data_IF_010754421306
#
_entry.id   IF_010754421306
#
_cell.length_a   1.000
_cell.length_b   1.000
_cell.length_c   1.000
_cell.angle_alpha   90.00
_cell.angle_beta   90.00
_cell.angle_gamma   90.00
#
_symmetry.space_group_name_H-M   'P 1'
#
loop_
_entity.id
_entity.type
_entity.pdbx_description
1 polymer ?
#
# COMPACT_ATOMS: atom_id res chain seq x y z
N UNK A 1 36.01 -13.93 -73.94
CA UNK A 1 34.67 -14.23 -74.23
C UNK A 1 33.75 -14.94 -73.67
N UNK A 2 32.95 -14.19 -72.58
CA UNK A 2 31.66 -14.58 -71.96
C UNK A 2 31.87 -15.93 -70.86
N UNK A 3 31.96 -14.92 -69.37
CA UNK A 3 31.07 -15.60 -68.38
C UNK A 3 30.42 -16.79 -67.83
N UNK A 4 31.15 -17.46 -66.82
CA UNK A 4 31.31 -17.46 -65.52
C UNK A 4 29.68 -17.97 -64.66
N UNK A 5 30.59 -19.27 -64.18
CA UNK A 5 29.74 -19.13 -62.99
C UNK A 5 28.26 -20.35 -63.01
N UNK A 6 28.10 -21.51 -62.19
CA UNK A 6 27.38 -21.98 -60.95
C UNK A 6 28.05 -23.27 -60.33
N UNK A 7 27.90 -23.23 -59.32
CA UNK A 7 28.29 -24.06 -58.25
C UNK A 7 27.11 -24.98 -58.29
N UNK A 8 26.82 -26.17 -57.72
CA UNK A 8 26.31 -27.55 -56.97
C UNK A 8 27.32 -28.96 -56.87
N UNK A 9 27.22 -29.40 -55.85
CA UNK A 9 26.34 -29.44 -54.29
C UNK A 9 27.00 -30.77 -53.90
N UNK A 10 27.75 -30.80 -53.05
CA UNK A 10 28.11 -31.99 -52.03
C UNK A 10 28.01 -32.11 -50.90
N UNK A 11 26.82 -32.51 -50.14
CA UNK A 11 26.44 -32.61 -49.28
C UNK A 11 27.69 -33.88 -47.72
N UNK A 12 28.27 -33.34 -47.16
CA UNK A 12 28.60 -34.60 -45.79
C UNK A 12 28.34 -33.82 -44.34
N UNK A 13 27.28 -34.56 -43.83
CA UNK A 13 27.25 -33.92 -41.77
C UNK A 13 28.64 -33.73 -41.46
N UNK A 14 28.43 -32.47 -40.74
CA UNK A 14 29.20 -32.68 -39.28
C UNK A 14 28.89 -31.89 -38.61
N UNK A 15 28.20 -32.98 -37.36
CA UNK A 15 26.98 -32.26 -36.41
C UNK A 15 27.71 -31.70 -35.38
N UNK A 16 27.77 -30.29 -35.26
CA UNK A 16 28.40 -29.05 -34.37
C UNK A 16 27.50 -29.02 -33.10
N UNK A 17 27.35 -29.27 -32.01
CA UNK A 17 26.69 -28.63 -31.14
C UNK A 17 27.06 -27.05 -30.99
N UNK A 18 26.20 -26.15 -31.17
CA UNK A 18 26.08 -24.88 -30.93
C UNK A 18 25.27 -24.65 -29.33
N UNK A 19 26.01 -24.73 -27.99
CA UNK A 19 25.84 -24.37 -26.59
C UNK A 19 26.28 -23.04 -26.92
N UNK A 20 24.82 -22.31 -27.23
CA UNK A 20 24.73 -21.06 -27.01
C UNK A 20 24.44 -20.82 -25.71
N UNK A 21 25.66 -20.44 -24.80
CA UNK A 21 25.71 -19.63 -23.21
C UNK A 21 24.61 -18.73 -23.61
N UNK A 22 24.15 -18.96 -23.46
CA UNK A 22 22.46 -18.11 -22.78
C UNK A 22 23.08 -17.31 -21.67
N UNK A 23 23.90 -16.19 -21.33
CA UNK A 23 24.39 -15.04 -20.53
C UNK A 23 23.03 -14.77 -19.83
N UNK A 24 22.18 -15.25 -19.24
CA UNK A 24 21.02 -14.68 -17.97
C UNK A 24 21.65 -14.09 -16.78
N UNK A 25 22.12 -13.13 -16.97
CA UNK A 25 22.17 -12.06 -15.85
C UNK A 25 21.24 -11.45 -15.74
N UNK A 26 20.15 -12.48 -14.63
CA UNK A 26 19.36 -12.26 -14.10
C UNK A 26 19.68 -11.41 -12.83
N UNK A 27 19.54 -10.84 -12.09
CA UNK A 27 19.89 -9.96 -10.97
C UNK A 27 19.54 -10.93 -9.81
N UNK A 28 20.59 -11.61 -9.00
CA UNK A 28 20.60 -12.09 -8.08
C UNK A 28 18.76 -11.86 -6.90
N UNK A 29 17.92 -12.84 -7.31
CA UNK A 29 16.60 -13.48 -7.06
C UNK A 29 16.60 -12.89 -5.27
N UNK A 30 16.29 -11.44 -5.20
CA UNK A 30 16.58 -11.45 -3.37
C UNK A 30 15.18 -11.71 -2.76
N UNK A 31 15.49 -13.28 -2.54
CA UNK A 31 14.32 -14.44 -2.36
C UNK A 31 14.42 -13.95 -0.50
N UNK A 32 14.91 -13.73 0.27
CA UNK A 32 15.40 -13.58 1.39
C UNK A 32 14.03 -12.49 2.21
N UNK A 33 14.01 -10.92 1.17
CA UNK A 33 13.19 -10.10 2.07
C UNK A 33 11.93 -9.98 1.75
N UNK A 34 11.44 -10.34 3.36
CA UNK A 34 9.89 -11.10 2.93
C UNK A 34 9.42 -8.98 2.97
N UNK A 35 8.10 -9.46 2.65
CA UNK A 35 7.08 -8.01 1.97
C UNK A 35 5.70 -8.02 2.28
N UNK A 36 5.48 -7.09 2.93
CA UNK A 36 3.91 -6.82 2.79
C UNK A 36 3.18 -6.60 1.73
N UNK A 37 2.19 -7.22 1.16
CA UNK A 37 1.89 -6.83 -0.69
C UNK A 37 -0.22 -7.15 0.29
N UNK A 38 -0.69 -5.82 -0.03
CA UNK A 38 -2.24 -5.40 -0.15
C UNK A 38 -2.70 -4.65 -1.01
N UNK A 39 -3.96 -5.63 -1.43
CA UNK A 39 -4.28 -4.88 -2.45
C UNK A 39 -6.28 -4.57 -1.50
N UNK A 40 -6.50 -3.34 -1.91
CA UNK A 40 -7.73 -2.99 -1.34
C UNK A 40 -8.92 -2.88 -2.85
N UNK A 41 -9.71 -3.69 -2.72
CA UNK A 41 -10.94 -3.80 -3.59
C UNK A 41 -12.25 -3.11 -2.86
N UNK A 42 -12.09 -1.84 -3.66
CA UNK A 42 -13.15 -1.01 -2.56
C UNK A 42 -14.60 -0.84 -3.74
N UNK A 43 -15.82 -1.29 -3.16
CA UNK A 43 -17.07 -0.67 -4.28
C UNK A 43 -17.03 0.73 -3.79
N UNK A 44 -17.28 1.47 -5.23
CA UNK A 44 -17.90 2.63 -5.77
C UNK A 44 -19.51 3.35 -6.06
N UNK A 45 -19.91 1.94 -5.01
CA UNK A 45 -21.62 2.56 -5.59
C UNK A 45 -22.24 3.23 -4.70
N UNK A 46 -23.25 3.93 -5.08
CA UNK A 46 -24.10 4.95 -4.23
C UNK A 46 -24.26 5.01 -2.90
N UNK A 47 -24.44 3.77 -2.63
CA UNK A 47 -24.21 3.39 -1.06
C UNK A 47 -22.94 3.64 -0.38
N UNK A 48 -22.23 3.71 -0.93
CA UNK A 48 -20.87 3.54 -0.18
C UNK A 48 -20.14 4.84 0.13
N UNK A 49 -20.61 5.99 -0.24
CA UNK A 49 -20.23 7.41 0.34
C UNK A 49 -19.59 7.47 1.72
N UNK A 50 -20.26 7.08 2.75
CA UNK A 50 -20.15 7.26 4.16
C UNK A 50 -19.06 6.33 4.34
N UNK A 51 -18.52 5.02 3.89
CA UNK A 51 -18.26 4.00 3.96
C UNK A 51 -16.56 4.42 3.26
N UNK A 52 -16.42 5.28 2.39
CA UNK A 52 -15.54 5.42 1.10
C UNK A 52 -14.41 6.60 2.33
N UNK A 53 -15.43 7.19 2.73
CA UNK A 53 -14.83 8.25 3.88
C UNK A 53 -14.10 7.67 5.10
N UNK A 54 -14.83 6.05 5.95
CA UNK A 54 -14.15 5.56 6.49
C UNK A 54 -12.98 5.19 6.17
N UNK A 55 -12.84 4.08 5.19
CA UNK A 55 -11.84 3.71 4.09
C UNK A 55 -10.23 4.25 4.45
N UNK A 56 -10.98 5.57 3.96
CA UNK A 56 -9.65 6.93 3.89
C UNK A 56 -9.60 7.12 5.22
N UNK A 57 -10.38 6.61 6.39
CA UNK A 57 -9.82 6.89 7.32
C UNK A 57 -8.53 6.04 8.25
N UNK A 58 -8.87 4.41 7.19
CA UNK A 58 -8.73 3.43 7.82
C UNK A 58 -7.18 2.51 7.71
N UNK A 59 -7.23 3.59 6.11
CA UNK A 59 -5.95 3.10 5.83
C UNK A 59 -4.90 3.41 6.66
N UNK A 60 -4.47 4.62 6.96
CA UNK A 60 -3.47 5.20 7.78
C UNK A 60 -3.01 3.99 9.64
N UNK A 61 -4.26 3.14 9.57
CA UNK A 61 -4.18 2.35 10.70
C UNK A 61 -3.84 1.52 10.42
N UNK A 62 -4.03 0.81 9.16
CA UNK A 62 -3.57 -0.20 8.49
C UNK A 62 -2.11 -0.20 8.42
N UNK A 63 -1.46 0.48 7.64
CA UNK A 63 -0.33 1.10 7.73
C UNK A 63 1.11 1.03 8.78
N UNK A 64 0.44 1.79 9.90
CA UNK A 64 0.78 2.06 11.14
C UNK A 64 0.65 0.65 11.66
N UNK A 65 0.15 0.09 11.79
CA UNK A 65 0.12 -0.90 12.28
C UNK A 65 1.04 -2.40 11.71
N UNK A 66 0.73 -2.35 10.34
CA UNK A 66 1.94 -3.08 9.56
C UNK A 66 3.60 -3.01 9.08
N UNK A 67 3.50 -1.17 9.46
CA UNK A 67 4.73 -0.66 9.82
C UNK A 67 5.45 -1.02 11.42
N UNK A 68 4.80 -1.58 12.32
CA UNK A 68 5.29 -1.97 13.41
C UNK A 68 5.88 -3.82 13.26
N UNK A 69 5.62 -4.34 12.04
CA UNK A 69 6.10 -5.72 12.09
C UNK A 69 7.25 -5.70 11.47
N UNK A 70 8.19 -7.03 11.97
CA UNK A 70 9.33 -7.05 11.83
C UNK A 70 9.37 -8.33 11.46
N UNK A 71 9.78 -9.58 10.69
CA UNK A 71 10.64 -10.48 10.47
C UNK A 71 12.21 -10.88 10.31
N UNK A 72 12.54 -11.77 11.51
CA UNK A 72 13.46 -12.10 11.47
C UNK A 72 14.91 -11.33 11.25
N UNK A 73 14.66 -9.88 11.84
CA UNK A 73 15.21 -8.98 12.34
C UNK A 73 15.50 -7.99 11.19
N UNK A 74 14.64 -8.01 10.32
CA UNK A 74 14.13 -6.84 8.92
C UNK A 74 13.07 -6.62 9.12
N UNK A 75 12.82 -5.34 8.69
CA UNK A 75 11.66 -4.61 8.71
C UNK A 75 11.21 -4.87 7.30
N UNK A 76 10.22 -5.26 6.94
CA UNK A 76 9.46 -5.84 5.56
C UNK A 76 9.31 -4.19 4.60
N UNK A 77 9.39 -4.90 3.87
CA UNK A 77 8.71 -3.56 2.84
C UNK A 77 6.80 -3.74 2.56
N UNK A 78 6.03 -2.51 2.32
CA UNK A 78 5.14 -2.57 2.05
C UNK A 78 4.54 -2.31 1.12
N UNK A 79 3.64 -2.93 0.09
CA UNK A 79 2.87 -2.43 -1.16
C UNK A 79 1.83 -2.39 -1.09
N UNK A 80 0.88 -1.51 -1.79
CA UNK A 80 -0.33 -1.59 -1.95
C UNK A 80 -1.03 -0.84 -3.38
N UNK A 81 -1.82 -1.80 -3.14
CA UNK A 81 -2.98 -1.77 -4.86
C UNK A 81 -4.12 -0.88 -4.42
N UNK A 82 -4.38 -0.51 -5.22
CA UNK A 82 -6.14 -0.24 -5.37
C UNK A 82 -7.22 -0.35 -6.44
N UNK A 83 -8.23 -1.15 -6.39
CA UNK A 83 -9.21 -1.39 -7.03
C UNK A 83 -10.37 -0.71 -6.54
N UNK A 84 -11.14 -0.20 -7.53
CA UNK A 84 -12.47 0.23 -7.39
C UNK A 84 -13.20 -0.82 -8.26
N UNK A 85 -14.69 -1.12 -8.20
CA UNK A 85 -15.74 -2.17 -8.76
C UNK A 85 -16.97 -1.53 -8.53
N UNK A 86 -18.02 -1.79 -9.26
CA UNK A 86 -19.94 -1.52 -8.46
C UNK A 86 -19.71 -0.57 -9.33
N UNK A 87 -19.17 0.26 -9.77
CA UNK A 87 -19.26 1.60 -10.65
C UNK A 87 -19.84 1.68 -12.11
N UNK A 88 -21.07 2.11 -12.43
CA UNK A 88 -21.56 2.88 -13.40
C UNK A 88 -20.59 3.27 -14.61
N UNK A 89 -20.10 4.16 -14.42
CA UNK A 89 -18.91 4.86 -15.15
C UNK A 89 -17.43 3.63 -15.49
N UNK A 90 -17.50 2.52 -15.07
CA UNK A 90 -16.60 1.58 -15.21
C UNK A 90 -17.17 1.11 -16.43
N UNK A 91 -16.53 0.13 -17.51
CA UNK A 91 -16.15 -0.43 -18.52
C UNK A 91 -17.22 -2.07 -17.88
N UNK A 92 -18.30 -2.06 -18.39
CA UNK A 92 -18.89 -3.37 -18.07
C UNK A 92 -18.24 -4.99 -19.03
N UNK A 93 -17.44 -4.73 -19.72
CA UNK A 93 -16.78 -5.62 -20.51
C UNK A 93 -15.82 -6.10 -19.43
N UNK A 94 -15.36 -5.15 -18.70
CA UNK A 94 -14.07 -5.46 -17.68
C UNK A 94 -14.38 -5.94 -16.03
N UNK A 95 -16.50 -6.20 -16.40
CA UNK A 95 -16.81 -6.60 -15.15
C UNK A 95 -17.14 -5.17 -14.11
N UNK A 96 -17.44 -4.05 -14.52
CA UNK A 96 -17.11 -2.34 -13.61
C UNK A 96 -15.85 -2.89 -12.71
N UNK A 97 -15.04 -3.03 -13.58
CA UNK A 97 -13.63 -2.91 -12.09
C UNK A 97 -12.80 -2.03 -12.75
N UNK A 98 -11.62 -1.44 -12.03
CA UNK A 98 -10.53 -0.68 -12.57
C UNK A 98 -9.85 -0.82 -11.72
N UNK A 99 -8.48 -1.00 -11.86
CA UNK A 99 -7.28 -1.33 -11.05
C UNK A 99 -6.99 0.17 -11.15
N UNK A 100 -7.03 1.23 -9.85
CA UNK A 100 -6.31 2.74 -10.07
C UNK A 100 -5.08 2.48 -9.54
N UNK A 101 -4.47 1.89 -8.67
CA UNK A 101 -3.02 1.61 -8.70
C UNK A 101 -2.69 0.12 -8.20
N UNK A 102 -1.44 0.24 -9.22
CA UNK A 102 -0.49 -0.98 -9.28
C UNK A 102 0.21 -1.09 -7.56
N UNK A 103 0.54 -2.35 -7.38
CA UNK A 103 0.86 -2.59 -6.13
C UNK A 103 2.39 -1.02 -5.96
N UNK A 104 2.18 -0.56 -5.21
CA UNK A 104 2.92 0.56 -4.81
C UNK A 104 3.89 0.46 -3.78
N UNK A 105 4.86 1.31 -3.32
CA UNK A 105 4.99 2.06 -2.02
C UNK A 105 4.89 3.35 -1.61
N UNK A 106 4.65 3.88 -2.96
CA UNK A 106 3.55 5.31 -2.88
C UNK A 106 3.05 5.67 -1.58
N UNK A 107 2.75 5.83 -0.85
CA UNK A 107 2.00 5.97 0.33
C UNK A 107 1.20 7.46 -0.01
N UNK A 108 1.82 8.45 -0.73
CA UNK A 108 0.93 9.45 -1.25
C UNK A 108 0.42 9.12 -2.16
N UNK A 109 0.75 8.98 -3.33
CA UNK A 109 -0.13 7.94 -4.27
C UNK A 109 -1.14 7.21 -4.25
N UNK A 110 -1.23 6.78 -3.09
CA UNK A 110 -2.37 5.09 -2.17
C UNK A 110 -3.33 6.40 -2.24
N UNK A 111 -2.81 7.14 -1.15
CA UNK A 111 -4.23 8.21 -0.58
C UNK A 111 -4.59 8.92 -1.77
N UNK A 112 -4.03 9.70 -2.47
CA UNK A 112 -4.34 10.59 -3.74
C UNK A 112 -5.68 9.90 -4.41
N UNK A 113 -5.49 8.98 -4.19
CA UNK A 113 -6.00 7.71 -5.86
C UNK A 113 -7.33 7.43 -5.00
N UNK A 114 -6.78 7.44 -3.40
CA UNK A 114 -8.53 6.77 -2.56
C UNK A 114 -9.13 8.25 -2.36
N UNK A 115 -8.75 9.16 -2.14
CA UNK A 115 -9.26 10.48 -2.01
C UNK A 115 -9.83 10.57 -3.22
N UNK A 116 -9.35 10.83 -4.73
CA UNK A 116 -10.23 10.69 -6.03
C UNK A 116 -11.34 9.47 -6.33
N UNK A 117 -11.51 8.61 -5.87
CA UNK A 117 -12.50 7.66 -6.07
C UNK A 117 -13.88 8.57 -5.61
N UNK A 118 -14.72 8.02 -6.55
CA UNK A 118 -16.08 8.73 -6.57
C UNK A 118 -17.25 7.75 -6.58
N UNK A 119 -17.92 8.02 -6.05
CA UNK A 119 -19.45 7.05 -6.14
C UNK A 119 -20.48 6.64 -7.40
N UNK A 120 -20.85 5.77 -8.06
CA UNK A 120 -21.79 6.05 -9.29
C UNK A 120 -22.22 4.72 -9.11
N UNK A 121 -23.41 4.01 -8.38
CA UNK A 121 -24.01 3.10 -8.33
C UNK A 121 -23.62 2.17 -9.70
N UNK A 122 -23.75 0.77 -9.42
CA UNK A 122 -23.51 -0.43 -10.47
C UNK A 122 -23.79 -1.83 -9.97
N UNK A 123 -23.48 -2.91 -10.39
CA UNK A 123 -23.29 -4.27 -10.20
C UNK A 123 -22.42 -4.50 -9.41
N UNK A 124 -21.91 -5.12 -8.14
CA UNK A 124 -21.10 -5.43 -7.10
C UNK A 124 -20.47 -7.04 -7.58
N UNK A 125 -19.68 -7.10 -8.21
CA UNK A 125 -18.90 -8.63 -9.20
C UNK A 125 -17.83 -8.86 -7.89
N UNK A 126 -18.17 -9.03 -6.74
CA UNK A 126 -16.64 -9.47 -5.84
C UNK A 126 -16.24 -10.47 -6.08
N UNK A 127 -16.94 -11.76 -6.98
CA UNK A 127 -15.96 -12.91 -7.38
C UNK A 127 -14.87 -12.43 -8.53
N UNK A 128 -15.37 -11.43 -9.46
CA UNK A 128 -14.85 -10.66 -10.70
C UNK A 128 -13.54 -10.34 -9.77
N UNK A 129 -13.55 -9.11 -8.99
CA UNK A 129 -12.78 -8.01 -8.83
C UNK A 129 -11.80 -9.00 -7.58
N UNK A 130 -11.96 -10.06 -7.09
CA UNK A 130 -11.07 -10.77 -6.50
C UNK A 130 -9.84 -11.55 -7.52
N UNK A 131 -10.83 -12.21 -8.37
CA UNK A 131 -9.86 -12.84 -9.76
C UNK A 131 -9.17 -11.72 -10.50
N UNK A 132 -9.47 -11.04 -10.80
CA UNK A 132 -9.14 -9.51 -11.54
C UNK A 132 -7.81 -9.14 -10.96
N UNK A 133 -8.15 -8.78 -9.78
CA UNK A 133 -6.75 -8.82 -8.26
C UNK A 133 -5.34 -9.95 -8.56
N UNK A 134 -6.12 -11.44 -8.28
CA UNK A 134 -5.27 -12.28 -8.85
C UNK A 134 -4.92 -12.38 -10.16
N UNK A 135 -5.17 -12.03 -10.79
CA UNK A 135 -4.75 -11.82 -12.44
C UNK A 135 -3.52 -11.11 -12.80
N UNK A 136 -3.45 -9.74 -12.62
CA UNK A 136 -2.99 -8.49 -13.00
C UNK A 136 -2.11 -8.02 -12.21
N UNK A 137 -2.19 -8.57 -10.64
CA UNK A 137 -1.24 -7.99 -9.46
C UNK A 137 0.18 -8.86 -9.31
N UNK A 138 1.29 -8.68 -9.53
CA UNK A 138 2.71 -9.67 -9.22
C UNK A 138 2.51 -9.24 -7.94
N UNK A 139 1.47 -10.38 -7.58
CA UNK A 139 1.61 -10.90 -5.69
C UNK A 139 2.83 -11.81 -5.56
N UNK A 140 4.12 -12.10 -6.79
CA UNK A 140 5.21 -12.59 -6.37
C UNK A 140 4.64 -14.24 -6.30
N UNK A 141 6.23 -15.11 -6.13
CA UNK A 141 5.92 -16.38 -6.19
C UNK A 141 6.33 -16.66 -3.99
N UNK A 142 7.06 -15.81 -3.80
CA UNK A 142 7.23 -15.90 -2.24
C UNK A 142 6.04 -16.78 -1.43
N UNK A 143 6.40 -17.39 -0.31
CA UNK A 143 5.54 -17.99 0.56
C UNK A 143 5.75 -17.20 1.79
N UNK A 144 6.86 -16.43 1.73
CA UNK A 144 7.06 -16.03 3.29
C UNK A 144 6.30 -14.68 3.28
N UNK A 145 5.59 -13.95 2.40
CA UNK A 145 5.25 -12.99 2.13
C UNK A 145 3.92 -12.77 2.77
N UNK A 146 3.55 -11.61 3.44
CA UNK A 146 2.51 -11.71 3.96
C UNK A 146 0.92 -10.87 3.14
N UNK A 147 0.48 -11.63 2.17
CA UNK A 147 -0.44 -11.11 1.06
C UNK A 147 -1.72 -11.05 1.61
N UNK A 148 -2.26 -9.85 1.66
CA UNK A 148 -3.59 -9.64 2.16
C UNK A 148 -4.42 -9.02 0.95
N UNK A 149 -5.79 -9.53 0.83
CA UNK A 149 -6.70 -8.26 0.03
C UNK A 149 -7.62 -7.99 1.39
N UNK A 150 -8.07 -6.80 1.15
CA UNK A 150 -9.25 -6.23 2.06
C UNK A 150 -10.28 -5.85 0.68
N UNK A 151 -11.60 -6.40 0.83
CA UNK A 151 -12.43 -6.26 -0.47
C UNK A 151 -13.76 -5.44 0.61
N UNK A 152 -14.34 -4.70 -0.10
CA UNK A 152 -15.46 -3.63 1.03
C UNK A 152 -16.70 -3.46 -0.08
N UNK A 153 -17.78 -3.56 0.59
CA UNK A 153 -19.03 -3.52 -0.43
C UNK A 153 -20.47 -3.75 0.49
N UNK A 154 -21.34 -3.94 0.08
CA UNK A 154 -22.90 -3.33 0.57
C UNK A 154 -24.31 -4.29 -0.53
N UNK A 155 -23.40 -5.44 -1.36
CA UNK A 155 -24.66 -5.94 -1.97
C UNK A 155 -23.59 -7.73 -2.28
N UNK A 156 -24.72 -8.29 -2.27
CA UNK A 156 -24.73 -9.81 -2.51
C UNK A 156 -23.07 -10.67 -3.04
N UNK A 157 -22.39 -11.08 -2.21
CA UNK A 157 -20.94 -11.17 -2.30
C UNK A 157 -20.72 -12.53 -3.61
N UNK A 158 -22.19 -12.93 -4.04
CA UNK A 158 -22.73 -13.96 -5.05
C UNK A 158 -23.04 -13.46 -6.20
N UNK A 159 -22.51 -11.75 -6.45
CA UNK A 159 -23.07 -11.20 -7.95
C UNK A 159 -22.06 -11.45 -8.87
N UNK A 160 -22.52 -11.78 -10.50
CA UNK A 160 -21.35 -11.44 -11.22
C UNK A 160 -21.40 -13.30 -11.48
N UNK A 161 -20.75 -13.58 -12.49
CA UNK A 161 -20.94 -14.51 -13.48
C UNK A 161 -19.75 -15.53 -13.31
N UNK A 162 -18.73 -15.28 -12.08
CA UNK A 162 -17.78 -15.73 -11.56
C UNK A 162 -18.17 -15.97 -10.41
N UNK A 163 -17.70 -17.33 -10.22
CA UNK A 163 -18.47 -18.28 -9.01
C UNK A 163 -17.02 -17.18 -7.30
N UNK A 164 -17.64 -16.72 -6.60
CA UNK A 164 -16.88 -16.17 -5.64
C UNK A 164 -15.59 -17.22 -5.05
N UNK A 165 -16.18 -18.30 -4.63
CA UNK A 165 -15.94 -19.60 -4.28
C UNK A 165 -14.27 -20.20 -4.93
N UNK A 166 -14.34 -20.04 -6.17
CA UNK A 166 -13.38 -20.48 -7.15
C UNK A 166 -11.97 -19.05 -6.96
N UNK A 167 -12.79 -18.20 -7.13
CA UNK A 167 -11.56 -17.20 -6.47
C UNK A 167 -10.79 -17.27 -5.31
N UNK A 168 -11.74 -17.31 -4.20
CA UNK A 168 -11.27 -17.15 -3.01
C UNK A 168 -10.05 -18.60 -2.99
N UNK A 169 -11.02 -19.69 -3.36
CA UNK A 169 -9.42 -20.91 -3.09
C UNK A 169 -8.22 -20.72 -3.81
N UNK A 170 -8.46 -19.82 -5.15
CA UNK A 170 -7.30 -19.56 -6.36
C UNK A 170 -6.49 -18.71 -5.07
N UNK A 171 -7.16 -18.27 -4.50
CA UNK A 171 -6.84 -17.08 -3.65
C UNK A 171 -5.56 -17.50 -2.61
N UNK A 172 -6.53 -18.33 -1.68
CA UNK A 172 -5.79 -19.54 -0.75
C UNK A 172 -4.75 -20.36 -1.35
N UNK A 173 -4.78 -20.66 -2.36
CA UNK A 173 -3.88 -21.68 -2.83
C UNK A 173 -2.54 -20.84 -3.61
N UNK A 174 -2.68 -19.62 -3.90
CA UNK A 174 -1.37 -18.54 -4.12
C UNK A 174 -0.89 -17.80 -2.68
N UNK A 175 -1.39 -18.27 -1.76
CA UNK A 175 -0.71 -17.56 -0.07
C UNK A 175 -1.40 -16.66 0.10
N UNK A 176 -2.66 -15.93 -0.50
CA UNK A 176 -3.56 -14.93 -0.24
C UNK A 176 -4.17 -15.09 0.61
N UNK A 177 -4.42 -13.77 1.45
CA UNK A 177 -6.15 -14.10 2.71
C UNK A 177 -6.95 -12.90 2.11
N UNK A 178 -8.02 -13.12 1.79
CA UNK A 178 -9.16 -12.34 1.93
C UNK A 178 -9.80 -12.00 3.19
N UNK A 179 -9.86 -10.96 3.53
CA UNK A 179 -10.23 -9.87 4.74
C UNK A 179 -11.29 -9.50 3.72
N UNK A 180 -12.70 -9.56 4.23
CA UNK A 180 -13.91 -9.25 3.96
C UNK A 180 -14.74 -7.90 4.88
N UNK A 181 -14.91 -7.18 4.18
CA UNK A 181 -15.54 -5.63 5.29
C UNK A 181 -17.21 -5.27 4.13
N UNK A 182 -18.40 -6.26 5.17
CA UNK A 182 -19.15 -5.57 4.40
C UNK A 182 -19.75 -4.44 5.12
N UNK A 183 -20.86 -3.50 4.69
CA UNK A 183 -21.36 -2.36 4.87
C UNK A 183 -22.66 -2.67 5.16
N UNK A 184 -22.95 -2.71 5.95
CA UNK A 184 -24.29 -3.57 6.38
C UNK A 184 -24.94 -3.53 7.95
N UNK A 185 -25.98 -4.14 8.11
CA UNK A 185 -25.71 -5.12 9.21
C UNK A 185 -25.33 -6.73 8.98
N UNK A 186 -24.43 -6.88 10.14
CA UNK A 186 -23.62 -7.91 10.44
C UNK A 186 -24.23 -9.45 10.29
N UNK A 187 -25.74 -9.39 10.13
CA UNK A 187 -25.75 -10.86 9.82
C UNK A 187 -26.45 -11.10 8.51
N UNK A 188 -26.67 -9.35 7.73
CA UNK A 188 -26.86 -9.45 6.45
C UNK A 188 -25.42 -9.75 5.70
N UNK A 189 -24.57 -9.67 6.05
CA UNK A 189 -23.38 -10.09 4.74
C UNK A 189 -22.86 -11.46 5.40
N UNK A 190 -23.48 -12.31 6.68
CA UNK A 190 -22.98 -13.37 6.90
C UNK A 190 -24.10 -14.16 5.97
N UNK A 191 -25.60 -13.64 5.62
CA UNK A 191 -26.98 -13.99 4.89
C UNK A 191 -26.36 -14.41 3.48
N UNK A 192 -25.58 -13.18 3.08
CA UNK A 192 -24.72 -12.49 1.42
C UNK A 192 -23.73 -12.90 1.27
N UNK A 193 -23.37 -14.34 1.91
CA UNK A 193 -21.84 -14.53 2.12
C UNK A 193 -20.48 -14.49 1.83
N UNK A 194 -20.28 -13.13 2.48
CA UNK A 194 -19.48 -12.12 2.54
C UNK A 194 -18.55 -13.19 3.85
N UNK A 195 -18.95 -13.63 5.27
CA UNK A 195 -18.37 -14.41 5.88
C UNK A 195 -17.94 -15.80 5.32
N UNK A 196 -18.58 -15.83 4.01
CA UNK A 196 -18.32 -17.63 3.75
C UNK A 196 -16.82 -17.17 3.01
N UNK A 197 -17.24 -15.74 2.19
CA UNK A 197 -15.58 -15.68 1.38
C UNK A 197 -14.30 -15.11 2.03
N UNK A 198 -14.34 -14.99 3.60
CA UNK A 198 -13.47 -14.47 4.12
C UNK A 198 -12.90 -16.11 5.05
N UNK A 199 -13.32 -16.66 4.91
CA UNK A 199 -13.13 -18.22 6.08
C UNK A 199 -12.41 -18.44 5.01
N UNK A 200 -12.83 -18.78 3.87
CA UNK A 200 -12.43 -20.00 2.67
C UNK A 200 -10.82 -19.66 2.22
N UNK A 201 -10.41 -18.39 2.79
CA UNK A 201 -8.50 -18.17 2.78
C UNK A 201 -7.70 -18.26 4.57
N UNK A 202 -8.99 -18.42 5.55
CA UNK A 202 -8.48 -18.26 6.78
C UNK A 202 -8.62 -16.33 6.96
N UNK A 203 -9.46 -15.53 6.28
CA UNK A 203 -10.05 -14.27 6.65
C UNK A 203 -10.65 -14.07 7.75
N UNK A 204 -10.68 -12.78 7.84
CA UNK A 204 -11.56 -12.41 8.46
C UNK A 204 -12.80 -11.10 8.40
N UNK A 205 -14.01 -11.73 9.13
CA UNK A 205 -15.36 -11.01 8.01
C UNK A 205 -15.73 -9.66 8.82
N UNK A 206 -15.78 -8.71 8.64
CA UNK A 206 -15.87 -7.56 9.72
C UNK A 206 -17.43 -7.32 8.62
N UNK A 207 -18.22 -5.95 9.46
CA UNK A 207 -19.18 -5.36 9.07
C UNK A 207 -19.09 -3.93 10.03
N UNK A 208 -19.47 -3.20 8.50
CA UNK A 208 -19.25 -1.71 9.05
C UNK A 208 -20.75 -1.00 9.07
N UNK A 209 -21.14 -0.23 10.21
CA UNK A 209 -22.70 0.38 9.46
C UNK A 209 -22.06 1.82 9.62
N UNK A 210 -22.67 1.85 8.39
CA UNK A 210 -22.14 3.38 7.94
C UNK A 210 -22.84 4.34 8.18
N UNK A 211 -23.96 4.54 9.41
CA UNK A 211 -24.11 5.58 10.25
C UNK A 211 -23.73 5.43 11.08
N UNK A 212 -22.94 4.93 11.58
CA UNK A 212 -21.94 5.01 12.82
C UNK A 212 -20.81 6.25 12.27
N UNK A 213 -20.74 7.03 13.00
CA UNK A 213 -19.41 7.96 12.84
C UNK A 213 -18.61 7.27 13.55
N UNK A 214 -17.16 6.89 13.39
CA UNK A 214 -16.17 6.66 14.18
C UNK A 214 -15.90 7.88 15.16
N UNK A 215 -16.26 6.98 16.65
CA UNK A 215 -15.89 7.51 17.75
C UNK A 215 -14.56 8.12 17.79
N UNK A 216 -13.47 9.26 17.44
CA UNK A 216 -12.34 9.80 17.62
C UNK A 216 -11.73 10.33 19.37
N UNK A 217 -11.38 9.48 19.79
CA UNK A 217 -10.35 9.76 20.83
C UNK A 217 -9.36 10.74 20.94
N UNK A 218 -9.59 12.06 21.35
CA UNK A 218 -8.60 12.98 21.13
C UNK A 218 -7.85 12.86 22.36
N UNK A 219 -6.33 12.96 22.22
CA UNK A 219 -5.28 12.79 22.96
C UNK A 219 -4.43 14.20 23.08
N UNK A 220 -4.09 14.07 24.67
CA UNK A 220 -3.30 15.77 24.83
C UNK A 220 -1.94 15.73 23.90
N UNK A 221 -1.21 14.76 23.42
CA UNK A 221 -0.18 14.43 22.44
C UNK A 221 -0.32 14.85 21.36
N UNK A 222 -1.71 14.85 20.63
CA UNK A 222 -2.10 15.25 18.81
C UNK A 222 -2.05 16.45 18.75
N UNK A 223 -1.85 17.60 19.11
CA UNK A 223 -1.44 18.71 18.95
C UNK A 223 0.13 18.54 18.61
N UNK A 224 0.83 18.17 19.89
CA UNK A 224 2.34 17.99 19.33
C UNK A 224 2.81 17.24 18.42
N UNK A 225 1.53 15.84 18.02
CA UNK A 225 2.58 15.43 16.71
C UNK A 225 1.84 15.89 15.62
N UNK A 226 1.24 16.61 15.58
CA UNK A 226 0.83 17.50 13.96
C UNK A 226 1.93 18.64 14.08
N UNK A 227 2.15 19.22 15.24
CA UNK A 227 3.46 20.30 14.86
C UNK A 227 4.59 19.79 14.15
N UNK A 228 5.12 18.71 14.91
CA UNK A 228 6.47 17.45 14.42
C UNK A 228 6.01 16.96 12.79
N UNK A 229 4.73 17.13 12.57
CA UNK A 229 4.32 16.41 10.80
C UNK A 229 4.99 17.87 10.19
N UNK A 230 4.14 19.00 10.53
CA UNK A 230 4.85 20.06 9.56
C UNK A 230 6.07 20.48 9.67
N UNK A 231 6.95 20.36 10.60
CA UNK A 231 8.30 20.22 10.56
C UNK A 231 9.11 18.97 10.22
N UNK A 232 8.76 17.80 9.90
CA UNK A 232 8.87 16.51 9.04
C UNK A 232 9.25 16.92 7.72
N UNK A 233 7.88 17.70 7.34
CA UNK A 233 7.48 18.02 5.89
C UNK A 233 8.92 19.06 5.77
N UNK A 234 9.33 19.81 6.50
CA UNK A 234 10.85 20.88 6.21
C UNK A 234 11.89 20.38 6.18
N UNK A 235 11.93 18.74 6.03
CA UNK A 235 13.57 17.85 5.86
C UNK A 235 13.09 17.38 4.84
N UNK A 236 11.84 17.07 4.02
CA UNK A 236 12.40 16.60 2.67
C UNK A 236 12.85 17.45 1.07
N UNK A 237 13.63 16.48 0.65
CA UNK A 237 14.50 18.02 -0.49
C UNK A 237 14.07 17.06 -1.83
N UNK A 238 13.85 17.89 -2.25
CA UNK A 238 12.35 17.36 -3.72
C UNK A 238 14.02 17.45 -5.03
N UNK A 239 13.53 16.47 -5.49
CA UNK A 239 14.59 16.42 -6.67
C UNK A 239 13.93 15.93 -8.04
N UNK A 240 14.55 15.64 -9.45
CA UNK A 240 14.03 15.38 -10.63
C UNK A 240 12.84 15.81 -10.98
N UNK A 241 12.46 15.60 -11.85
CA UNK A 241 11.24 16.51 -12.45
C UNK A 241 10.00 15.91 -11.88
N UNK A 242 9.77 14.84 -11.15
CA UNK A 242 8.43 14.69 -10.17
C UNK A 242 8.64 15.33 -8.79
N UNK A 243 9.47 15.73 -8.82
CA UNK A 243 10.54 15.97 -7.09
C UNK A 243 9.03 17.14 -6.84
N UNK A 244 8.76 18.29 -7.31
CA UNK A 244 8.10 19.34 -7.13
C UNK A 244 6.35 18.22 -6.82
N UNK A 245 5.94 18.23 -7.87
CA UNK A 245 4.53 17.79 -8.21
C UNK A 245 4.13 16.64 -6.80
N UNK A 246 5.26 15.46 -6.57
CA UNK A 246 5.10 14.48 -5.65
C UNK A 246 5.15 15.36 -3.78
N UNK A 247 6.44 16.50 -4.02
CA UNK A 247 5.98 17.46 -2.79
C UNK A 247 4.25 17.48 -2.62
N UNK A 248 4.33 18.50 -3.61
CA UNK A 248 2.63 19.26 -3.54
C UNK A 248 2.03 18.17 -3.10
N UNK A 249 2.05 16.99 -3.59
CA UNK A 249 0.83 16.12 -3.29
C UNK A 249 1.03 15.32 -1.67
N UNK A 250 2.34 15.39 -1.34
CA UNK A 250 2.28 14.71 -0.11
C UNK A 250 1.89 16.12 0.93
N UNK A 251 1.91 17.69 0.35
CA UNK A 251 1.37 18.40 1.54
C UNK A 251 -0.21 18.17 1.16
N UNK A 252 -0.95 17.66 0.08
CA UNK A 252 -2.06 17.66 -0.31
C UNK A 252 -2.76 16.33 0.47
N UNK A 253 -2.42 15.27 0.43
CA UNK A 253 -2.17 14.48 1.29
C UNK A 253 -2.41 14.69 2.78
N UNK A 254 -1.57 15.54 3.13
CA UNK A 254 -1.89 15.86 4.67
C UNK A 254 -3.15 16.99 5.09
N UNK A 255 -3.30 17.73 4.14
CA UNK A 255 -4.43 18.35 4.25
C UNK A 255 -5.89 17.59 4.29
N UNK A 256 -5.88 16.84 3.33
CA UNK A 256 -7.22 15.51 2.58
C UNK A 256 -7.02 14.99 4.54
N UNK A 257 -6.02 14.41 5.53
CA UNK A 257 -5.94 13.59 6.04
C UNK A 257 -6.98 15.09 7.48
N UNK A 258 -6.16 15.93 7.81
CA UNK A 258 -6.35 16.94 8.68
C UNK A 258 -7.74 17.16 8.17
N UNK A 259 -8.34 17.29 7.16
CA UNK A 259 -9.73 17.30 6.68
C UNK A 259 -11.04 16.57 7.00
N UNK A 260 -10.33 15.13 7.16
CA UNK A 260 -11.27 14.17 7.94
C UNK A 260 -11.16 14.38 9.64
N UNK A 261 -9.75 14.30 10.06
CA UNK A 261 -10.08 14.59 11.45
C UNK A 261 -8.67 15.14 12.31
N UNK A 262 -8.34 15.33 12.87
CA UNK A 262 -7.16 16.09 14.16
C UNK A 262 -6.57 14.14 14.13
N UNK A 263 -6.97 13.24 14.57
CA UNK A 263 -6.79 11.91 14.49
C UNK A 263 -6.09 11.34 13.73
N UNK A 264 -7.14 11.60 12.22
CA UNK A 264 -6.42 11.17 11.09
C UNK A 264 -4.96 11.64 10.61
N UNK A 265 -4.92 13.41 10.90
CA UNK A 265 -3.19 13.70 10.51
C UNK A 265 -2.58 12.98 11.49
N UNK A 266 -2.97 13.13 12.52
CA UNK A 266 -2.09 12.88 13.46
C UNK A 266 -1.72 10.87 13.64
N UNK A 267 -2.60 9.94 12.34
CA UNK A 267 -2.20 8.66 11.99
C UNK A 267 -1.32 8.78 10.86
N UNK A 268 -1.45 9.29 10.02
CA UNK A 268 -0.75 10.15 8.82
C UNK A 268 0.72 10.40 8.83
N UNK A 269 0.52 11.35 10.41
CA UNK A 269 2.09 11.78 10.71
C UNK A 269 2.51 10.56 11.39
N UNK A 270 2.53 9.62 11.96
CA UNK A 270 2.65 8.33 12.69
C UNK A 270 3.45 7.35 11.54
N UNK A 271 2.27 7.68 10.77
CA UNK A 271 2.85 6.83 9.29
C UNK A 271 4.30 7.13 8.45
N UNK A 272 4.41 8.38 8.50
CA UNK A 272 5.72 8.97 7.58
C UNK A 272 6.12 9.11 8.59
N UNK A 273 6.33 9.08 9.89
CA UNK A 273 7.81 8.93 10.50
C UNK A 273 8.22 7.28 10.77
N UNK A 274 7.36 6.10 9.91
CA UNK A 274 7.82 4.37 10.07
C UNK A 274 8.48 4.50 8.88
N UNK A 275 8.77 2.93 9.08
CA UNK A 275 10.26 3.11 7.94
C UNK A 275 9.49 2.58 6.28
N UNK A 276 7.85 2.76 6.41
CA UNK A 276 7.51 2.12 5.34
C UNK A 276 7.04 3.10 4.57
N UNK A 277 7.16 4.42 5.25
CA UNK A 277 6.86 5.81 4.33
C UNK A 277 8.25 6.13 3.27
N UNK A 278 8.30 5.68 2.33
CA UNK A 278 9.80 6.09 1.62
C UNK A 278 9.22 6.49 0.32
N UNK A 279 10.29 7.43 -0.29
CA UNK A 279 9.82 8.45 -1.26
C UNK A 279 11.36 8.69 -2.04
N UNK A 280 12.24 7.59 -2.43
CA UNK A 280 13.50 7.87 -3.30
C UNK A 280 13.60 8.33 -4.31
N UNK A 281 12.15 8.15 -4.78
CA UNK A 281 12.43 8.71 -6.38
C UNK A 281 11.89 9.95 -6.50
N UNK A 282 12.15 11.12 -5.21
CA UNK A 282 11.61 12.54 -5.63
C UNK A 282 12.52 13.16 -4.64
N UNK A 283 12.72 12.71 -2.89
CA UNK A 283 13.29 13.01 -2.45
C UNK A 283 14.61 12.30 -1.80
N UNK A 284 15.76 13.64 -1.98
CA UNK A 284 17.33 13.49 -1.98
C UNK A 284 17.81 12.48 -0.26
N UNK A 285 16.76 12.64 0.61
CA UNK A 285 17.51 12.21 1.71
C UNK A 285 17.20 10.66 1.87
N UNK A 286 16.01 10.25 1.60
CA UNK A 286 15.32 8.80 1.25
C UNK A 286 16.12 8.13 0.13
N UNK A 287 16.51 9.07 -0.63
CA UNK A 287 17.44 8.33 -2.04
C UNK A 287 18.82 8.00 -1.67
N UNK A 288 19.14 9.40 -0.87
CA UNK A 288 20.68 8.80 -0.03
C UNK A 288 21.05 8.20 0.52
N UNK A 289 19.68 7.14 1.03
CA UNK A 289 19.72 6.10 2.21
C UNK A 289 20.07 4.39 1.19
N UNK A 290 20.02 4.59 -0.24
CA UNK A 290 20.04 3.57 -1.15
C UNK A 290 22.01 3.67 -1.21
N UNK A 291 21.97 2.23 -1.74
CA UNK A 291 23.32 1.99 -1.39
C UNK A 291 23.77 2.00 -2.97
N UNK A 292 23.13 2.22 -3.38
CA UNK A 292 23.53 2.35 -5.30
C UNK A 292 23.39 4.18 -5.57
N UNK A 293 22.92 5.30 -4.37
CA UNK A 293 22.55 6.75 -5.16
C UNK A 293 23.99 7.26 -4.98
N UNK A 294 24.02 7.98 -6.02
CA UNK A 294 25.14 9.11 -5.95
C UNK A 294 24.56 10.45 -6.59
N UNK A 295 24.60 11.16 -5.25
CA UNK A 295 23.84 12.92 -5.59
C UNK A 295 24.82 13.32 -6.76
N UNK A 296 25.94 13.24 -7.32
CA UNK A 296 26.98 13.25 -7.96
C UNK A 296 26.34 13.26 -9.62
N UNK A 297 25.74 12.21 -9.43
CA UNK A 297 24.90 11.92 -11.07
C UNK A 297 23.93 12.98 -11.10
N UNK A 298 23.16 13.38 -10.18
CA UNK A 298 21.96 13.91 -10.37
C UNK A 298 22.14 15.85 -11.25
N UNK A 299 21.48 15.92 -12.65
CA UNK A 299 21.73 17.16 -12.79
C UNK A 299 21.36 18.93 -11.96
N UNK A 300 22.18 19.76 -12.10
CA UNK A 300 22.05 21.11 -11.50
C UNK A 300 19.93 21.63 -11.54
N UNK A 301 19.97 21.38 -12.72
CA UNK A 301 18.16 21.49 -12.81
C UNK A 301 17.50 20.75 -12.29
N UNK A 302 17.83 19.46 -11.83
CA UNK A 302 17.47 18.70 -10.93
C UNK A 302 17.18 18.58 -9.55
N UNK A 303 18.13 19.60 -9.45
CA UNK A 303 18.22 20.22 -7.23
C UNK A 303 17.24 20.99 -7.42
N UNK A 304 16.91 21.24 -6.18
CA UNK A 304 16.18 22.26 -5.56
C UNK A 304 16.85 23.22 -5.41
N UNK A 305 16.12 25.03 -5.63
CA UNK A 305 17.20 25.63 -5.57
C UNK A 305 18.50 26.35 -4.00
N UNK A 306 17.90 25.92 -3.32
CA UNK A 306 19.04 25.66 -2.33
C UNK A 306 20.48 24.99 -2.12
N UNK A 307 20.17 24.04 -3.25
CA UNK A 307 21.30 23.50 -3.69
C UNK A 307 22.14 23.08 -4.78
N UNK A 308 21.82 24.26 -5.67
CA UNK A 308 22.31 24.95 -6.70
C UNK A 308 23.69 25.96 -6.13
N UNK A 309 24.50 25.05 -7.30
CA UNK A 309 25.64 25.98 -6.77
C UNK A 309 26.69 25.32 -5.49
N UNK A 310 26.49 24.35 -4.68
CA UNK A 310 27.06 23.54 -3.66
C UNK A 310 27.69 22.75 -4.32
N UNK A 311 29.41 22.32 -3.95
CA UNK A 311 29.64 21.25 -4.66
C UNK A 311 29.40 20.14 -3.93
N UNK A 312 30.04 18.89 -4.31
CA UNK A 312 29.70 17.40 -3.77
C UNK A 312 29.76 17.35 -2.14
N UNK A 313 30.83 18.17 -1.59
CA UNK A 313 30.72 17.93 -0.01
C UNK A 313 29.88 18.98 0.70
N UNK A 314 29.22 19.50 0.18
CA UNK A 314 28.32 20.91 0.61
C UNK A 314 26.80 19.81 0.68
N UNK A 315 26.56 19.69 -1.10
CA UNK A 315 25.48 18.82 -1.20
C UNK A 315 25.37 17.59 -0.17
N UNK A 316 26.39 16.98 0.18
CA UNK A 316 26.40 15.33 1.27
C UNK A 316 26.03 16.04 2.51
N UNK A 317 26.88 16.75 2.92
CA UNK A 317 26.58 17.87 4.35
C UNK A 317 25.05 18.55 4.93
N UNK A 318 24.65 19.06 3.11
CA UNK A 318 23.48 19.34 3.01
C UNK A 318 22.08 18.27 3.71
N UNK A 319 22.00 17.19 2.47
CA UNK A 319 21.66 15.90 2.99
C UNK A 319 21.33 15.43 4.25
N UNK A 320 22.70 15.29 5.09
CA UNK A 320 23.36 14.66 6.27
C UNK A 320 22.52 15.62 7.42
N UNK A 321 22.67 16.96 7.30
CA UNK A 321 22.12 17.81 8.18
C UNK A 321 20.30 17.46 8.16
N UNK A 322 19.84 17.91 7.11
CA UNK A 322 18.14 16.87 6.95
C UNK A 322 18.06 15.82 7.26
N UNK A 323 18.43 14.27 6.97
CA UNK A 323 18.76 13.29 7.61
C UNK A 323 18.60 13.53 8.98
N UNK A 324 19.40 13.64 9.84
CA UNK A 324 19.48 14.09 11.20
C UNK A 324 18.23 14.93 11.60
N UNK A 325 17.94 15.91 11.37
CA UNK A 325 16.87 16.36 11.89
C UNK A 325 15.49 15.74 11.45
N UNK A 326 15.11 15.09 10.54
CA UNK A 326 14.81 14.41 10.05
C UNK A 326 14.38 13.16 11.38
N UNK A 327 15.23 12.26 11.04
CA UNK A 327 15.16 10.78 12.04
C UNK A 327 14.97 11.57 13.97
N UNK A 328 15.63 12.75 13.94
CA UNK A 328 14.99 13.23 15.55
C UNK A 328 13.56 13.42 15.33
N UNK A 329 12.73 13.97 14.29
CA UNK A 329 11.48 14.39 14.62
C UNK A 329 10.62 12.83 14.39
N UNK A 330 10.97 12.11 13.68
CA UNK A 330 10.34 10.91 13.15
C UNK A 330 10.27 10.49 14.74
N UNK A 331 11.68 10.00 15.76
CA UNK A 331 11.83 9.70 16.77
C UNK A 331 10.64 10.09 17.38
N UNK A 332 10.66 11.43 18.13
CA UNK A 332 9.73 12.05 18.45
C UNK A 332 8.02 11.97 18.58
N UNK A 333 7.87 11.68 17.24
CA UNK A 333 6.21 11.35 16.68
C UNK A 333 6.36 9.88 17.06
N UNK A 334 7.01 8.95 17.01
CA UNK A 334 6.97 7.54 17.48
C UNK A 334 6.87 7.75 18.98
N UNK A 335 7.47 8.45 19.89
CA UNK A 335 7.58 8.07 21.13
C UNK A 335 6.31 8.56 21.69
N UNK A 336 6.20 9.87 21.20
CA UNK A 336 4.50 10.52 21.34
C UNK A 336 3.31 9.55 20.94
N UNK A 337 3.38 9.00 19.95
CA UNK A 337 2.23 8.54 19.96
C UNK A 337 2.01 6.70 20.46
N UNK A 338 3.13 6.40 21.14
CA UNK A 338 2.94 5.20 22.45
C UNK A 338 2.41 5.83 23.51
N UNK A 339 2.48 7.28 24.05
CA UNK A 339 1.95 8.16 25.10
C UNK A 339 0.77 7.79 24.33
N UNK A 340 0.15 8.28 23.55
CA UNK A 340 -0.95 8.20 22.71
C UNK A 340 -1.86 6.72 22.47
N UNK A 341 -1.35 5.99 22.21
CA UNK A 341 -2.01 4.57 22.14
C UNK A 341 -2.21 4.36 23.90
N UNK A 342 -1.48 4.62 24.70
CA UNK A 342 -1.81 4.02 25.88
C UNK A 342 -2.95 5.11 26.58
N UNK A 343 -2.68 6.12 25.83
CA UNK A 343 -3.97 7.54 26.78
C UNK A 343 -5.38 6.96 25.90
N UNK A 344 -5.57 6.35 24.48
CA UNK A 344 -6.77 6.13 24.16
C UNK A 344 -7.23 4.73 24.32
N UNK A 345 -6.76 3.89 24.63
CA UNK A 345 -6.79 2.52 25.25
C UNK A 345 -7.07 2.52 26.61
N UNK A 346 -6.59 3.42 27.44
CA UNK A 346 -7.39 3.79 28.64
C UNK A 346 -8.83 4.43 28.58
N UNK A 347 -8.92 5.58 27.57
CA UNK A 347 -10.45 6.07 27.91
C UNK A 347 -11.01 4.94 27.03
N UNK A 348 -11.19 4.30 25.85
CA UNK A 348 -11.62 3.17 25.46
C UNK A 348 -12.31 2.47 26.77
N UNK A 349 -11.56 1.70 27.78
CA UNK A 349 -11.72 0.93 28.55
C UNK A 349 -12.93 1.93 29.91
N UNK A 350 -12.47 2.77 29.84
CA UNK A 350 -13.09 3.39 31.05
C UNK A 350 -14.80 4.47 30.23
N UNK A 351 -15.24 3.88 29.00
CA UNK A 351 -16.25 4.30 28.56
C UNK A 351 -17.24 3.54 27.66
N UNK A 352 -16.63 2.33 27.79
CA UNK A 352 -17.34 0.84 27.27
C UNK A 352 -17.84 1.47 25.56
N UNK A 353 -17.05 2.25 25.22
CA UNK A 353 -17.24 2.69 23.66
C UNK A 353 -16.02 1.95 22.84
N UNK A 354 -16.72 1.03 22.36
CA UNK A 354 -16.07 -0.36 21.40
C UNK A 354 -15.43 0.60 20.18
N UNK A 355 -14.74 0.60 19.92
CA UNK A 355 -14.10 0.91 18.35
C UNK A 355 -13.72 -0.46 17.39
N UNK A 356 -14.93 -1.37 17.45
CA UNK A 356 -15.07 -2.45 17.02
C UNK A 356 -14.60 -2.85 15.55
N UNK A 357 -14.42 -2.09 14.90
CA UNK A 357 -13.87 -2.28 13.97
C UNK A 357 -12.09 -1.82 13.87
N UNK A 358 -11.61 -1.06 14.41
CA UNK A 358 -10.37 -0.65 14.39
C UNK A 358 -9.82 -2.05 14.92
N UNK A 359 -10.07 -2.02 15.70
CA UNK A 359 -9.42 -3.47 16.38
C UNK A 359 -9.87 -4.69 15.97
N UNK A 360 -10.87 -5.05 15.49
CA UNK A 360 -10.75 -6.92 14.68
C UNK A 360 -10.39 -6.34 13.55
N UNK A 361 -10.27 -5.67 13.19
CA UNK A 361 -8.92 -5.69 11.74
C UNK A 361 -7.41 -5.78 12.33
N UNK A 362 -7.28 -4.94 12.95
CA UNK A 362 -6.12 -4.99 13.95
C UNK A 362 -5.66 -6.45 13.92
N UNK A 363 -6.57 -7.03 14.50
CA UNK A 363 -6.14 -8.45 15.15
C UNK A 363 -6.72 -9.48 14.05
N UNK A 364 -7.20 -9.28 12.98
CA UNK A 364 -6.96 -9.83 12.42
C UNK A 364 -5.84 -10.07 11.07
N UNK A 365 -4.94 -8.92 10.88
CA UNK A 365 -3.86 -8.39 10.54
C UNK A 365 -2.88 -8.72 11.50
N UNK A 366 -2.86 -8.64 12.06
CA UNK A 366 -1.50 -9.25 13.50
C UNK A 366 -1.81 -11.19 13.94
N UNK A 367 -2.79 -11.59 13.94
CA UNK A 367 -3.00 -13.06 13.57
C UNK A 367 -2.43 -13.95 12.23
N UNK A 368 -3.01 -12.89 10.89
CA UNK A 368 -2.29 -13.34 9.35
C UNK A 368 -1.04 -13.21 9.31
N UNK A 369 -0.16 -11.71 10.23
CA UNK A 369 1.29 -11.60 10.13
C UNK A 369 1.84 -12.78 11.06
N UNK A 370 1.29 -12.88 11.90
CA UNK A 370 1.98 -14.38 12.87
C UNK A 370 2.05 -15.29 12.44
N UNK A 371 1.17 -16.11 11.55
CA UNK A 371 1.21 -16.76 11.23
C UNK A 371 2.23 -17.33 9.61
N UNK A 372 2.91 -16.23 9.24
CA UNK A 372 3.56 -15.62 8.18
C UNK A 372 4.98 -15.52 9.15
N UNK A 373 5.46 -15.70 10.43
CA UNK A 373 6.43 -15.52 11.27
C UNK A 373 6.51 -13.88 11.53
N UNK A 374 5.85 -13.23 10.72
CA UNK A 374 6.04 -11.48 11.66
C UNK A 374 5.88 -11.46 12.78
N UNK A 375 6.49 -10.87 13.76
CA UNK A 375 5.90 -10.36 15.31
C UNK A 375 5.97 -8.39 15.32
N UNK A 376 5.42 -8.26 15.86
CA UNK A 376 5.00 -6.72 16.62
C UNK A 376 5.76 -6.55 17.88
N UNK A 377 6.61 -5.41 17.23
CA UNK A 377 7.46 -4.24 18.53
C UNK A 377 6.43 -3.20 18.88
#
# INVERSE_FOLDING_TARGET
MRNLLKMGLVSLLTLSLLTMCANANTPPDNQDKKSIKIALLLDTSNSMDGLIEQAKSQLWTIVNELAKASCDGAKPELQIALYEYGNNWLNPYEGYIRQVVFLTKDLDLVSQKLFELRTNGGDEFCGQVIKTSLDQLDWNNSTNDLKLIFIAGNEPFTQGSVDFRDACYRAKNSGIVVNTIFCGDYHEGINTSWKQGAEITGGEYMSINQDYKTVYITSPYDDRISQLNIKLNNTYITYGREGKQKKENQVAQDANASGISQVNSVKRAVSKASHVYKNESWDLVDAAAQEDFEVTQIKEEELPEEMKGMNEQDKIKYIDTKKTEREQIQKEIIELNKKREEYVAKQQSETSKENVLDDVMLKAIKNQATAKKFKFE
#
